data_IF_537378264790
#
_entry.id   IF_537378264790
#
_cell.length_a   1.000
_cell.length_b   1.000
_cell.length_c   1.000
_cell.angle_alpha   90.00
_cell.angle_beta   90.00
_cell.angle_gamma   90.00
#
_symmetry.space_group_name_H-M   'P 1'
#
loop_
_entity.id
_entity.type
_entity.pdbx_description
1 polymer ?
#
# COMPACT_ATOMS: atom_id res chain seq x y z
N UNK A 1 -19.10 -16.72 4.36
CA UNK A 1 -18.13 -17.58 3.16
C UNK A 1 -16.69 -17.72 4.44
N UNK A 2 -15.92 -18.55 3.51
CA UNK A 2 -14.71 -18.52 3.85
C UNK A 2 -13.89 -19.09 2.98
N UNK A 3 -12.54 -17.86 2.74
CA UNK A 3 -11.53 -17.98 1.56
C UNK A 3 -10.13 -18.17 2.35
N UNK A 4 -9.56 -18.84 1.84
CA UNK A 4 -7.95 -19.00 2.00
C UNK A 4 -7.26 -18.73 1.11
N UNK A 5 -6.23 -17.75 1.25
CA UNK A 5 -5.12 -17.17 0.40
C UNK A 5 -3.81 -17.97 0.58
N UNK A 6 -3.65 -18.44 -0.78
CA UNK A 6 -1.79 -19.02 -0.04
C UNK A 6 -1.85 -20.34 0.19
N UNK A 7 -0.45 -20.90 0.60
CA UNK A 7 0.92 -20.03 1.02
C UNK A 7 1.05 -19.49 -0.48
N UNK A 8 1.40 -17.93 -0.16
CA UNK A 8 2.43 -17.84 -1.51
C UNK A 8 3.84 -17.82 -1.03
N UNK A 9 4.84 -18.37 -1.71
CA UNK A 9 6.21 -17.89 -1.21
C UNK A 9 7.43 -17.41 -2.48
N UNK A 10 7.31 -15.86 -2.58
CA UNK A 10 8.45 -15.41 -3.37
C UNK A 10 9.72 -15.42 -3.53
N UNK A 11 10.34 -15.68 -3.99
CA UNK A 11 11.87 -15.10 -3.84
C UNK A 11 12.61 -14.34 -5.04
N UNK A 12 13.66 -13.70 -4.83
CA UNK A 12 14.38 -13.06 -5.87
C UNK A 12 15.70 -12.63 -5.24
N UNK A 13 16.59 -12.60 -6.35
CA UNK A 13 17.92 -12.64 -6.37
C UNK A 13 18.78 -11.53 -6.99
N UNK A 14 19.23 -10.32 -6.49
CA UNK A 14 19.51 -9.29 -7.37
C UNK A 14 21.32 -9.34 -6.82
N UNK A 15 22.04 -9.34 -8.24
CA UNK A 15 23.47 -9.58 -8.14
C UNK A 15 24.26 -8.30 -8.31
N UNK A 16 23.52 -6.98 -8.76
CA UNK A 16 24.62 -5.66 -8.90
C UNK A 16 23.90 -5.02 -7.58
N UNK A 17 22.76 -4.46 -7.73
CA UNK A 17 21.68 -3.58 -6.69
C UNK A 17 20.55 -3.76 -6.88
N UNK A 18 19.42 -3.14 -5.72
CA UNK A 18 18.35 -3.56 -5.11
C UNK A 18 17.83 -3.26 -6.29
N UNK A 19 16.54 -4.16 -6.50
CA UNK A 19 15.51 -3.95 -7.91
C UNK A 19 14.50 -4.67 -7.30
N UNK A 20 13.34 -4.18 -7.48
CA UNK A 20 12.24 -4.35 -7.00
C UNK A 20 10.99 -3.92 -7.78
N UNK A 21 9.58 -4.37 -7.74
CA UNK A 21 8.48 -3.66 -8.22
C UNK A 21 7.48 -3.97 -7.83
N UNK A 22 6.38 -3.17 -6.89
CA UNK A 22 5.08 -4.00 -6.74
C UNK A 22 5.09 -4.87 -5.49
N UNK A 23 5.19 -5.29 -4.43
CA UNK A 23 6.44 -6.05 -3.58
C UNK A 23 5.95 -6.09 -2.05
N UNK A 24 5.71 -4.67 -1.88
CA UNK A 24 4.78 -4.46 -0.56
C UNK A 24 5.79 -4.28 0.52
N UNK A 25 6.01 -4.79 1.57
CA UNK A 25 6.81 -4.74 2.82
C UNK A 25 8.26 -5.74 2.28
N UNK A 26 8.37 -6.07 1.34
CA UNK A 26 9.65 -6.84 0.99
C UNK A 26 10.71 -5.96 0.32
N UNK A 27 11.87 -5.42 0.63
CA UNK A 27 13.13 -4.52 0.44
C UNK A 27 13.58 -5.85 -0.76
N UNK A 28 13.41 -5.60 -1.70
CA UNK A 28 14.10 -6.71 -2.50
C UNK A 28 15.59 -5.75 -2.93
N UNK A 29 16.76 -5.93 -2.15
CA UNK A 29 17.82 -5.31 -1.87
C UNK A 29 18.74 -6.60 -2.97
N UNK A 30 20.47 -6.02 -2.62
CA UNK A 30 20.99 -6.69 -3.56
C UNK A 30 21.11 -8.00 -2.32
N UNK A 31 21.37 -9.07 -3.47
CA UNK A 31 21.45 -10.78 -2.66
C UNK A 31 20.43 -11.06 -2.70
N UNK A 32 19.95 -11.99 -1.91
CA UNK A 32 18.67 -13.06 -1.53
C UNK A 32 17.33 -12.22 -1.31
N UNK A 33 16.61 -12.52 -1.66
CA UNK A 33 15.32 -12.07 -0.83
C UNK A 33 14.22 -12.76 -0.96
N UNK A 34 13.21 -13.10 -0.14
CA UNK A 34 12.17 -14.11 -0.04
C UNK A 34 11.10 -13.05 0.60
N UNK A 35 10.05 -13.73 0.63
CA UNK A 35 8.80 -12.83 1.06
C UNK A 35 7.88 -14.78 1.18
N UNK A 36 6.74 -14.34 2.33
CA UNK A 36 5.86 -15.75 2.71
C UNK A 36 4.74 -15.14 2.97
N UNK A 37 3.61 -15.11 2.26
CA UNK A 37 2.48 -14.58 2.62
C UNK A 37 1.04 -15.36 2.27
N UNK A 38 0.56 -15.53 3.68
CA UNK A 38 -0.33 -16.55 3.69
C UNK A 38 -2.29 -15.88 4.26
N UNK A 39 -2.92 -16.44 4.00
CA UNK A 39 -3.72 -15.20 4.88
C UNK A 39 -5.38 -15.98 4.32
N UNK A 40 -6.47 -15.39 5.56
CA UNK A 40 -8.07 -15.98 5.56
C UNK A 40 -8.89 -14.86 5.49
N UNK A 41 -9.67 -14.94 4.61
CA UNK A 41 -11.10 -13.60 4.41
C UNK A 41 -12.42 -14.78 5.05
N UNK A 42 -13.14 -13.88 6.28
CA UNK A 42 -14.28 -14.57 6.71
C UNK A 42 -15.13 -13.24 5.76
N UNK A 43 -16.72 -13.56 5.41
CA UNK A 43 -17.62 -13.00 5.27
C UNK A 43 -18.86 -13.46 6.01
N UNK A 44 -19.46 -12.76 6.91
CA UNK A 44 -20.90 -12.84 7.55
C UNK A 44 -21.82 -11.72 7.95
N UNK A 45 -22.55 -11.44 7.38
CA UNK A 45 -24.01 -10.46 7.38
C UNK A 45 -23.27 -8.88 7.60
N UNK A 46 -22.26 -8.87 5.68
CA UNK A 46 -21.97 -7.67 5.96
C UNK A 46 -20.80 -6.80 6.67
N UNK A 47 -20.30 -8.19 7.08
CA UNK A 47 -18.47 -8.09 7.77
C UNK A 47 -17.75 -8.90 6.80
N UNK A 48 -16.66 -8.46 6.60
CA UNK A 48 -15.98 -8.89 5.66
C UNK A 48 -14.71 -8.95 6.63
N UNK A 49 -13.96 -9.91 7.63
CA UNK A 49 -12.50 -10.07 7.60
C UNK A 49 -11.64 -10.53 7.11
N UNK A 50 -10.65 -9.93 6.79
CA UNK A 50 -9.17 -10.70 5.98
C UNK A 50 -8.07 -10.42 6.93
N UNK A 51 -7.26 -11.53 7.40
CA UNK A 51 -5.63 -11.44 7.55
C UNK A 51 -5.11 -11.87 6.67
N UNK A 52 -4.39 -11.16 6.23
CA UNK A 52 -3.81 -11.84 5.19
C UNK A 52 -1.75 -10.93 5.46
N UNK A 53 -1.06 -11.42 6.60
CA UNK A 53 0.25 -11.01 6.67
C UNK A 53 1.34 -11.83 5.89
N UNK A 54 2.38 -11.14 5.74
CA UNK A 54 3.73 -10.98 5.27
C UNK A 54 5.10 -11.24 6.09
N UNK A 55 5.57 -12.52 5.61
CA UNK A 55 7.57 -12.54 6.65
C UNK A 55 8.03 -12.45 5.42
N UNK A 56 9.17 -11.30 5.50
CA UNK A 56 10.03 -11.15 4.28
C UNK A 56 11.34 -10.99 5.23
N UNK A 57 12.38 -11.49 4.39
CA UNK A 57 13.83 -11.50 4.52
C UNK A 57 14.38 -10.91 3.42
N UNK A 58 15.73 -9.90 3.80
CA UNK A 58 16.36 -9.21 3.09
C UNK A 58 17.72 -9.66 3.11
N UNK A 59 18.07 -10.12 2.40
CA UNK A 59 20.46 -10.57 2.56
C UNK A 59 20.58 -9.10 2.91
N UNK A 60 20.18 -7.86 1.97
CA UNK A 60 20.57 -6.90 1.93
C UNK A 60 22.37 -6.38 1.82
N UNK A 61 22.98 -7.26 0.86
CA UNK A 61 24.32 -6.74 0.53
C UNK A 61 24.60 -5.53 0.23
N UNK A 62 26.07 -5.26 0.48
CA UNK A 62 26.49 -3.67 0.60
C UNK A 62 26.78 -3.28 -1.11
N UNK A 63 26.61 -2.33 -1.48
CA UNK A 63 26.47 -2.23 -2.95
C UNK A 63 27.15 -0.32 -2.99
N UNK A 64 27.54 0.18 -3.69
CA UNK A 64 28.59 1.44 -3.35
C UNK A 64 27.14 2.43 -3.84
N UNK A 65 26.81 3.56 -2.28
CA UNK A 65 26.07 4.16 -2.23
C UNK A 65 26.42 5.66 -2.95
N UNK A 66 25.45 6.43 -3.19
CA UNK A 66 25.49 7.50 -3.75
C UNK A 66 25.36 8.60 -2.56
N UNK A 67 26.79 9.63 -2.47
CA UNK A 67 26.35 10.61 -1.52
C UNK A 67 25.17 10.97 -1.59
N UNK A 68 24.89 11.03 -0.22
CA UNK A 68 23.62 11.66 0.19
C UNK A 68 23.21 13.23 0.75
N UNK A 69 22.45 14.02 0.80
CA UNK A 69 22.06 14.86 1.03
C UNK A 69 20.84 14.79 2.04
N UNK A 70 21.30 13.86 3.11
CA UNK A 70 20.54 13.78 4.52
C UNK A 70 21.53 13.58 5.17
N UNK A 71 21.08 13.97 6.63
CA UNK A 71 21.59 13.22 7.95
C UNK A 71 22.01 12.00 7.65
N UNK A 72 21.44 11.30 7.37
CA UNK A 72 21.52 9.35 7.11
C UNK A 72 22.18 8.91 5.79
N UNK A 73 23.41 8.49 5.88
CA UNK A 73 23.78 7.93 5.12
C UNK A 73 23.20 7.58 3.62
N UNK A 74 22.21 6.74 4.08
CA UNK A 74 21.20 5.88 3.60
C UNK A 74 20.31 6.71 2.90
N UNK A 75 20.42 7.73 3.04
CA UNK A 75 19.18 8.78 2.63
C UNK A 75 19.80 9.06 0.43
N UNK A 76 18.29 9.38 -0.03
CA UNK A 76 18.57 9.21 -1.93
C UNK A 76 18.85 10.55 -2.04
N UNK A 77 20.10 11.01 -2.95
CA UNK A 77 20.63 12.08 -3.08
C UNK A 77 19.50 13.20 -3.72
N UNK A 78 18.21 12.21 -4.48
CA UNK A 78 17.67 13.40 -5.27
C UNK A 78 16.47 14.22 -4.41
N UNK A 79 17.20 14.56 -3.24
CA UNK A 79 16.42 15.47 -2.12
C UNK A 79 16.89 16.63 -2.98
N UNK A 80 15.32 17.72 -2.82
CA UNK A 80 15.41 18.77 -3.72
C UNK A 80 16.13 19.73 -2.49
N UNK A 81 16.17 19.76 -1.02
CA UNK A 81 17.13 20.42 -0.14
C UNK A 81 17.60 19.25 0.64
N UNK A 82 18.34 19.79 1.81
CA UNK A 82 18.98 18.67 3.21
C UNK A 82 17.59 18.71 3.82
N UNK A 83 17.52 17.14 3.87
CA UNK A 83 16.53 16.62 4.19
C UNK A 83 14.89 17.03 4.03
N UNK A 84 14.56 17.26 2.75
CA UNK A 84 13.55 17.60 2.21
C UNK A 84 13.30 16.44 0.67
N UNK A 85 12.54 15.68 0.68
CA UNK A 85 11.96 14.40 0.18
C UNK A 85 11.01 13.28 0.75
N UNK A 86 11.03 12.59 0.02
CA UNK A 86 10.36 11.60 0.39
C UNK A 86 11.40 10.49 1.11
N UNK A 87 10.89 9.76 1.74
CA UNK A 87 11.20 8.31 2.97
C UNK A 87 11.04 7.20 1.29
N UNK A 88 12.65 7.52 0.99
CA UNK A 88 13.34 6.62 0.27
C UNK A 88 14.87 6.37 0.44
N UNK A 89 15.20 5.34 1.08
CA UNK A 89 16.72 5.45 1.54
C UNK A 89 17.14 4.20 0.28
N UNK A 90 18.39 4.37 -0.09
CA UNK A 90 19.03 3.85 -1.39
C UNK A 90 19.33 2.16 -0.76
N UNK A 91 19.46 1.78 0.81
CA UNK A 91 19.58 0.58 1.07
C UNK A 91 19.32 0.71 2.84
N UNK A 92 18.14 -0.16 3.27
CA UNK A 92 17.94 -0.47 4.68
C UNK A 92 18.67 -1.03 5.93
N UNK A 93 20.07 0.09 5.87
CA UNK A 93 21.05 -0.47 6.86
C UNK A 93 22.30 -0.83 6.75
N UNK A 94 23.16 -1.81 6.93
CA UNK A 94 24.08 -2.62 7.06
C UNK A 94 24.10 -4.38 6.97
N UNK A 95 22.64 -4.65 7.48
CA UNK A 95 22.58 -6.31 8.04
C UNK A 95 21.52 -6.81 7.51
N UNK A 96 21.86 -8.02 7.13
CA UNK A 96 20.56 -8.97 6.71
C UNK A 96 19.41 -8.03 7.65
N UNK A 97 18.06 -8.53 7.28
CA UNK A 97 16.69 -8.19 7.91
C UNK A 97 15.59 -8.89 8.05
N UNK A 98 15.18 -9.40 8.81
CA UNK A 98 13.45 -9.53 8.44
C UNK A 98 12.38 -8.54 8.88
N UNK A 99 11.15 -8.49 8.18
CA UNK A 99 10.26 -7.49 8.48
C UNK A 99 8.94 -8.86 8.40
N UNK A 100 7.93 -8.37 9.53
CA UNK A 100 6.55 -9.04 9.74
C UNK A 100 5.43 -7.42 9.15
N UNK A 101 5.32 -7.73 8.27
CA UNK A 101 4.10 -6.86 7.89
C UNK A 101 2.20 -7.42 7.79
N UNK A 102 1.78 -6.70 8.18
CA UNK A 102 0.07 -7.08 8.25
C UNK A 102 -0.61 -7.30 6.92
N UNK A 103 -0.09 -7.01 6.14
CA UNK A 103 -0.27 -6.84 4.57
C UNK A 103 -1.64 -6.59 4.26
N UNK A 104 -2.43 -7.10 3.55
CA UNK A 104 -3.58 -6.98 3.18
C UNK A 104 -4.58 -7.10 3.83
N UNK A 105 -4.58 -6.72 5.82
CA UNK A 105 -5.65 -7.34 6.55
C UNK A 105 -6.00 -6.00 6.76
N UNK A 106 -7.41 -6.34 6.59
CA UNK A 106 -8.46 -5.47 6.91
C UNK A 106 -9.94 -6.13 7.54
N UNK A 107 -10.38 -5.59 8.44
CA UNK A 107 -11.89 -5.85 8.62
C UNK A 107 -12.56 -4.43 7.76
N UNK A 108 -14.00 -5.18 7.40
CA UNK A 108 -14.70 -3.83 6.87
C UNK A 108 -16.11 -4.27 6.96
N UNK A 109 -17.16 -3.16 7.04
CA UNK A 109 -18.28 -3.85 7.51
C UNK A 109 -19.35 -3.05 6.15
N UNK A 110 -20.26 -3.50 5.27
CA UNK A 110 -20.55 -3.33 4.53
C UNK A 110 -22.52 -3.26 4.51
N UNK A 111 -23.40 -1.94 3.97
CA UNK A 111 -24.57 -1.77 4.65
C UNK A 111 -25.09 -1.00 3.47
N UNK A 112 -26.12 -1.98 2.79
CA UNK A 112 -26.91 -1.85 1.59
C UNK A 112 -25.23 -1.11 0.39
N UNK A 113 -25.41 -0.20 0.16
CA UNK A 113 -24.32 0.79 -0.71
C UNK A 113 -22.91 1.25 0.00
N UNK A 114 -23.26 1.26 1.52
CA UNK A 114 -22.57 2.34 2.11
C UNK A 114 -21.11 0.86 2.75
N UNK A 115 -19.87 1.31 2.61
CA UNK A 115 -18.95 0.53 3.42
C UNK A 115 -18.09 1.65 4.13
N UNK A 116 -17.72 0.62 5.56
CA UNK A 116 -16.62 1.02 6.25
C UNK A 116 -15.55 0.23 6.17
N UNK A 117 -14.29 0.77 6.37
CA UNK A 117 -13.15 -0.36 6.28
C UNK A 117 -11.97 0.03 7.81
N UNK A 118 -11.18 -0.60 8.02
CA UNK A 118 -10.45 -0.54 8.95
C UNK A 118 -9.42 -1.37 8.61
N UNK A 119 -7.72 -1.03 8.27
CA UNK A 119 -6.94 -2.23 7.80
C UNK A 119 -5.80 -1.39 7.62
N UNK A 120 -4.82 -2.58 6.63
CA UNK A 120 -3.94 -2.03 6.38
C UNK A 120 -3.71 -2.42 4.29
N UNK A 121 -4.76 -2.96 3.98
CA UNK A 121 -4.95 -3.63 2.43
C UNK A 121 -4.72 -2.60 1.68
N UNK A 122 -3.70 -3.03 0.79
CA UNK A 122 -3.26 -2.08 -0.21
C UNK A 122 -4.46 -1.32 -1.33
N UNK A 123 -4.27 0.20 -1.07
CA UNK A 123 -5.19 0.59 -2.45
C UNK A 123 -4.53 0.42 -3.56
N UNK A 124 -5.22 0.32 -4.74
CA UNK A 124 -5.00 0.24 -5.78
C UNK A 124 -5.77 0.54 -6.67
N UNK A 125 -5.01 1.95 -7.62
CA UNK A 125 -6.01 3.23 -8.04
C UNK A 125 -5.95 2.71 -9.87
N UNK A 126 -6.74 2.68 -10.60
CA UNK A 126 -6.94 2.56 -11.78
C UNK A 126 -6.63 1.07 -12.82
N UNK A 127 -6.52 1.68 -13.86
CA UNK A 127 -5.98 -0.10 -14.17
C UNK A 127 -4.39 -0.42 -14.47
N UNK A 128 -4.00 0.29 -14.40
CA UNK A 128 -2.58 0.45 -14.57
C UNK A 128 -1.91 -0.59 -13.36
N UNK A 129 -1.06 -1.84 -14.28
CA UNK A 129 -1.12 -3.16 -13.09
C UNK A 129 0.76 -2.85 -12.96
N UNK A 130 1.31 -2.45 -13.64
CA UNK A 130 2.78 -2.25 -13.92
C UNK A 130 3.36 -1.20 -13.03
N UNK A 131 2.89 0.27 -13.51
CA UNK A 131 3.05 1.81 -13.27
C UNK A 131 1.49 2.32 -12.85
N UNK A 132 1.06 2.00 -11.91
CA UNK A 132 -0.44 2.65 -11.60
C UNK A 132 0.36 4.01 -10.95
N UNK A 133 -0.94 4.89 -11.46
CA UNK A 133 -0.37 6.57 -11.14
C UNK A 133 -0.27 6.54 -9.55
N UNK A 134 -1.65 6.46 -9.23
CA UNK A 134 -1.88 6.63 -7.50
C UNK A 134 -2.11 5.74 -6.85
N UNK A 135 -1.19 5.49 -6.13
CA UNK A 135 -1.54 4.15 -4.98
C UNK A 135 -1.06 2.86 -5.29
N UNK A 136 -0.38 1.88 -4.94
CA UNK A 136 0.10 1.15 -5.37
C UNK A 136 0.74 -0.56 -3.95
N UNK A 137 1.37 -1.52 -4.39
CA UNK A 137 1.84 -1.76 -3.24
C UNK A 137 3.76 -1.79 -3.44
N UNK A 138 4.09 -0.32 -3.66
CA UNK A 138 5.70 -0.48 -4.64
C UNK A 138 6.50 0.35 -2.44
N UNK A 139 5.42 -0.45 -1.59
CA UNK A 139 5.57 -0.12 -0.18
C UNK A 139 5.04 -0.66 0.77
N UNK A 140 5.64 -0.78 1.93
CA UNK A 140 4.26 -1.29 2.74
C UNK A 140 3.13 -0.42 3.21
N UNK A 141 2.01 -1.05 3.34
CA UNK A 141 0.75 -0.48 3.26
C UNK A 141 0.71 0.53 4.69
N UNK A 142 -0.47 1.17 4.97
CA UNK A 142 -0.30 1.82 5.94
C UNK A 142 -1.53 1.51 6.97
N UNK A 143 -1.78 1.67 7.86
CA UNK A 143 -3.08 1.82 8.82
C UNK A 143 -3.73 2.37 8.42
N UNK A 144 -5.46 2.32 7.87
CA UNK A 144 -6.17 3.18 7.27
C UNK A 144 -8.13 2.92 7.87
N UNK A 145 -8.15 4.25 8.31
CA UNK A 145 -9.69 4.10 8.47
C UNK A 145 -9.97 4.47 6.72
N UNK A 146 -11.39 4.12 5.98
CA UNK A 146 -11.59 4.10 4.94
C UNK A 146 -13.43 4.22 4.65
N UNK A 147 -14.02 4.97 4.04
CA UNK A 147 -15.42 5.06 4.12
C UNK A 147 -15.50 5.10 2.48
N UNK A 148 -16.84 4.52 2.13
CA UNK A 148 -17.25 4.06 0.14
C UNK A 148 -18.53 4.19 0.52
N UNK A 149 -18.64 4.67 -0.87
CA UNK A 149 -20.38 4.65 -1.30
C UNK A 149 -19.86 3.65 -3.06
N UNK A 150 -20.38 2.16 -2.53
CA UNK A 150 -20.32 1.58 -3.73
C UNK A 150 -21.11 1.63 -4.95
N UNK A 151 -21.09 1.43 -5.58
CA UNK A 151 -21.66 1.69 -7.15
C UNK A 151 -23.37 1.82 -7.05
N UNK A 152 -23.43 2.94 -6.88
CA UNK A 152 -25.28 3.37 -6.97
C UNK A 152 -25.42 4.02 -7.73
N UNK A 153 -26.92 3.45 -8.43
CA UNK A 153 -27.44 4.13 -9.87
C UNK A 153 -27.98 5.46 -9.52
N UNK A 154 -27.62 5.88 -9.64
CA UNK A 154 -28.84 8.08 -9.05
C UNK A 154 -30.02 7.75 -10.48
N UNK A 155 -30.96 8.26 -9.88
CA UNK A 155 -32.44 8.35 -10.84
C UNK A 155 -33.14 9.87 -10.60
N UNK A 156 -33.50 10.51 -11.67
CA UNK A 156 -34.21 11.57 -10.89
C UNK A 156 -35.40 11.27 -10.61
N UNK A 157 -35.60 12.32 -9.16
CA UNK A 157 -36.57 11.94 -8.49
C UNK A 157 -37.72 12.46 -9.29
N UNK A 158 -39.25 11.85 -8.79
CA UNK A 158 -40.21 12.14 -10.29
C UNK A 158 -40.20 11.11 -11.63
N UNK A 159 -39.36 11.00 -12.30
CA UNK A 159 -39.50 10.76 -13.55
C UNK A 159 -38.91 9.19 -13.78
N UNK A 160 -37.81 8.70 -12.33
CA UNK A 160 -37.19 7.68 -12.61
C UNK A 160 -36.25 7.03 -13.41
N UNK A 161 -35.79 8.29 -13.84
CA UNK A 161 -34.72 8.11 -15.27
C UNK A 161 -33.58 7.94 -14.43
N UNK A 162 -32.83 6.77 -14.95
CA UNK A 162 -31.49 6.57 -15.07
C UNK A 162 -30.84 7.57 -15.56
N UNK A 163 -29.82 8.24 -14.84
CA UNK A 163 -28.66 9.40 -15.22
C UNK A 163 -27.48 8.71 -15.21
N UNK A 164 -27.15 7.54 -14.41
CA UNK A 164 -26.04 6.90 -14.01
C UNK A 164 -25.52 6.10 -13.06
N UNK A 165 -24.35 5.86 -12.34
CA UNK A 165 -23.84 5.07 -11.31
C UNK A 165 -22.66 6.02 -10.72
N UNK A 166 -22.79 6.30 -9.76
CA UNK A 166 -21.63 6.70 -8.45
C UNK A 166 -21.35 5.83 -7.94
N UNK A 167 -19.88 6.31 -7.73
CA UNK A 167 -19.08 5.58 -6.71
C UNK A 167 -18.13 6.40 -6.05
N UNK A 168 -17.59 6.45 -5.01
CA UNK A 168 -16.98 7.35 -3.95
C UNK A 168 -16.51 6.50 -2.89
N UNK A 169 -15.02 6.72 -2.51
CA UNK A 169 -14.13 6.41 -1.70
C UNK A 169 -13.25 7.36 -0.84
N UNK A 170 -13.74 7.27 0.63
CA UNK A 170 -12.58 8.62 1.30
C UNK A 170 -11.51 7.38 2.21
N UNK A 171 -10.20 8.14 1.95
CA UNK A 171 -9.69 7.71 3.59
C UNK A 171 -8.79 8.51 3.69
N UNK A 172 -8.43 7.80 5.16
CA UNK A 172 -7.43 8.58 5.99
C UNK A 172 -6.34 7.54 6.47
N UNK A 173 -5.51 7.81 6.27
CA UNK A 173 -4.35 6.72 7.00
C UNK A 173 -2.89 7.51 7.43
N UNK A 174 -2.39 6.73 8.78
CA UNK A 174 -1.38 6.98 9.65
C UNK A 174 -0.06 6.08 8.69
N UNK A 175 0.75 7.31 8.11
CA UNK A 175 2.09 6.98 7.66
C UNK A 175 3.54 6.67 8.79
N UNK A 176 4.21 6.03 8.32
CA UNK A 176 5.70 6.15 9.52
C UNK A 176 6.54 5.97 8.71
N UNK A 177 7.86 6.63 8.82
CA UNK A 177 9.12 7.26 8.17
C UNK A 177 10.15 6.06 8.84
N UNK A 178 10.92 5.51 7.91
CA UNK A 178 11.61 4.52 7.96
C UNK A 178 13.22 5.34 9.15
N UNK A 179 13.90 4.73 9.56
CA UNK A 179 15.15 5.25 10.53
C UNK A 179 16.05 5.74 9.79
N UNK A 180 16.44 5.11 8.26
CA UNK A 180 17.16 5.23 7.41
C UNK A 180 17.18 6.30 6.69
N UNK A 181 16.10 7.49 6.65
CA UNK A 181 15.82 8.12 5.69
C UNK A 181 16.65 9.83 6.47
N UNK A 182 16.10 10.97 7.09
CA UNK A 182 16.88 11.87 7.51
C UNK A 182 17.23 11.96 9.26
N UNK A 183 17.29 10.84 9.63
CA UNK A 183 17.59 10.95 11.25
C UNK A 183 16.69 12.18 11.97
N UNK A 184 15.33 12.30 11.89
CA UNK A 184 14.52 13.06 12.48
C UNK A 184 13.55 12.93 13.21
N UNK A 185 13.40 12.13 14.32
CA UNK A 185 12.07 11.61 14.76
C UNK A 185 10.55 12.66 15.33
N UNK A 186 10.75 13.62 14.83
CA UNK A 186 10.13 14.49 14.67
C UNK A 186 9.02 14.81 14.06
N UNK A 187 8.90 14.43 12.85
CA UNK A 187 8.34 14.19 11.22
C UNK A 187 7.78 12.86 11.00
N UNK A 188 8.13 11.58 12.09
CA UNK A 188 8.16 10.45 11.03
C UNK A 188 6.68 9.93 11.12
N UNK A 189 6.24 10.73 11.91
CA UNK A 189 4.19 10.38 11.71
C UNK A 189 3.19 11.49 11.28
N UNK A 190 3.53 11.24 9.79
CA UNK A 190 2.41 11.71 8.83
C UNK A 190 0.98 11.21 8.30
N UNK A 191 -0.31 11.91 8.33
CA UNK A 191 -1.39 11.39 7.69
C UNK A 191 -1.59 11.60 6.88
N UNK A 192 -1.84 10.52 5.62
CA UNK A 192 -2.04 11.17 4.59
C UNK A 192 -3.82 10.67 4.34
N UNK A 193 -4.67 11.46 3.51
CA UNK A 193 -6.06 11.55 3.17
C UNK A 193 -6.06 11.53 1.60
N UNK A 194 -7.13 10.57 1.34
CA UNK A 194 -7.33 10.62 -0.45
C UNK A 194 -8.92 10.19 -0.52
N UNK A 195 -9.19 11.10 -2.06
CA UNK A 195 -10.35 10.70 -1.87
C UNK A 195 -10.86 10.34 -3.59
N UNK A 196 -11.17 9.52 -3.63
CA UNK A 196 -12.10 8.70 -5.01
C UNK A 196 -13.46 9.15 -5.75
N UNK A 197 -14.06 9.77 -6.57
CA UNK A 197 -15.11 9.76 -7.44
C UNK A 197 -15.27 9.26 -8.48
N UNK A 198 -15.96 8.13 -9.00
CA UNK A 198 -16.27 7.51 -10.65
C UNK A 198 -17.51 7.76 -10.93
N UNK A 199 -17.67 8.71 -11.66
CA UNK A 199 -19.22 8.40 -12.48
C UNK A 199 -19.18 7.76 -13.36
N UNK A 200 -20.16 7.06 -13.76
CA UNK A 200 -20.45 5.94 -15.07
C UNK A 200 -21.82 6.50 -15.74
N UNK A 201 -21.76 7.40 -16.80
CA UNK A 201 -23.49 7.65 -17.42
C UNK A 201 -23.76 6.27 -17.44
N UNK A 202 -25.16 6.88 -18.08
CA UNK A 202 -26.35 5.23 -18.22
C UNK A 202 -25.76 4.54 -19.44
N UNK A 203 -24.91 5.23 -20.39
CA UNK A 203 -24.72 4.89 -21.96
C UNK A 203 -23.42 4.56 -21.76
N UNK A 204 -23.07 4.27 -20.81
CA UNK A 204 -21.78 3.76 -21.11
C UNK A 204 -21.97 2.31 -19.93
N UNK A 205 -21.73 1.33 -20.92
CA UNK A 205 -21.64 -0.47 -19.69
C UNK A 205 -20.24 -0.89 -20.38
#
# INVERSE_FOLDING_TARGET
LMKVYGPKWFNSFNTASPYGQNDGALWQGKGYNTSLTAGIRFEFYGIEATIKPNVNFSQNLGFELMTSNYDSEFGYIWGYAKNKGIDKPQRFGDKPFWTFDLGDTEIRYSWKNFTIGFGNQSIWLGPAYINPILHSNNAASYPKLDLGLRKTTIKIPGLNWNIGDIETRIWTGYLSESQYFDNNESNNHNMIHGFTFAYTPFFVK
#
